data_IF_877087767283
#
_entry.id   IF_877087767283
#
_cell.length_a   1.000
_cell.length_b   1.000
_cell.length_c   1.000
_cell.angle_alpha   90.00
_cell.angle_beta   90.00
_cell.angle_gamma   90.00
#
_symmetry.space_group_name_H-M   'P 1'
#
loop_
_entity.id
_entity.type
_entity.pdbx_description
1 polymer ?
#
# COMPACT_ATOMS: atom_id res chain seq x y z
N UNK A 1 4.83 10.18 -59.98
CA UNK A 1 4.35 8.79 -59.77
C UNK A 1 4.75 7.86 -58.38
N UNK A 2 5.66 7.51 -57.75
CA UNK A 2 6.19 6.68 -57.16
C UNK A 2 4.97 6.97 -55.28
N UNK A 3 5.08 8.41 -55.08
CA UNK A 3 4.13 9.19 -53.51
C UNK A 3 2.98 8.51 -53.36
N UNK A 4 2.14 8.16 -54.23
CA UNK A 4 1.21 8.31 -54.53
C UNK A 4 0.52 6.53 -54.02
N UNK A 5 1.35 5.42 -54.65
CA UNK A 5 1.67 4.37 -54.53
C UNK A 5 2.12 3.79 -52.41
N UNK A 6 2.68 4.54 -52.33
CA UNK A 6 3.44 4.13 -50.79
C UNK A 6 2.82 5.09 -50.02
N UNK A 7 1.76 6.53 -50.10
CA UNK A 7 1.37 6.86 -49.34
C UNK A 7 2.08 7.74 -48.40
N UNK A 8 3.35 7.69 -49.05
CA UNK A 8 4.75 9.31 -48.41
C UNK A 8 4.34 10.31 -48.70
N UNK A 9 4.50 11.28 -48.00
CA UNK A 9 4.48 12.56 -47.95
C UNK A 9 5.80 13.27 -48.47
N UNK A 10 5.61 14.30 -49.74
CA UNK A 10 6.77 14.81 -50.57
C UNK A 10 7.79 15.16 -49.43
N UNK A 11 7.54 15.75 -48.76
CA UNK A 11 8.89 16.34 -48.26
C UNK A 11 8.97 15.48 -47.40
N UNK A 12 8.36 14.16 -46.39
CA UNK A 12 9.70 13.08 -46.29
C UNK A 12 10.68 12.67 -47.33
N UNK A 13 10.33 12.53 -48.27
CA UNK A 13 11.38 12.13 -49.42
C UNK A 13 11.90 12.81 -49.53
N UNK A 14 11.73 14.39 -49.81
CA UNK A 14 13.19 15.09 -50.35
C UNK A 14 13.72 15.41 -49.10
N UNK A 15 13.53 15.61 -47.73
CA UNK A 15 14.26 15.19 -46.43
C UNK A 15 15.08 14.62 -45.96
N UNK A 16 14.70 13.26 -46.30
CA UNK A 16 15.50 11.70 -46.42
C UNK A 16 16.87 11.81 -48.15
N UNK A 17 16.36 12.27 -49.10
CA UNK A 17 17.11 12.14 -49.87
C UNK A 17 18.04 14.03 -49.91
N UNK A 18 17.85 15.00 -48.84
CA UNK A 18 19.01 15.80 -48.30
C UNK A 18 19.93 15.56 -47.45
N UNK A 19 19.23 14.60 -46.33
CA UNK A 19 20.12 14.08 -45.27
C UNK A 19 21.10 13.42 -45.70
N UNK A 20 21.25 12.55 -47.10
CA UNK A 20 21.83 11.53 -47.55
C UNK A 20 23.09 12.68 -48.28
N UNK A 21 24.31 11.48 -48.42
CA UNK A 21 25.64 12.43 -49.01
C UNK A 21 25.74 11.07 -50.43
N UNK A 22 25.63 9.56 -50.37
CA UNK A 22 26.05 9.17 -51.34
C UNK A 22 24.41 7.90 -51.78
N UNK A 23 24.00 8.67 -51.44
CA UNK A 23 22.68 7.11 -51.90
C UNK A 23 22.28 6.39 -51.67
N UNK A 24 22.45 5.97 -50.31
CA UNK A 24 22.29 4.92 -49.00
C UNK A 24 22.31 5.38 -47.39
N UNK A 25 21.38 5.58 -46.98
CA UNK A 25 21.43 5.41 -45.60
C UNK A 25 22.00 4.35 -45.35
N UNK A 26 23.15 4.80 -44.55
CA UNK A 26 24.12 3.89 -43.76
C UNK A 26 22.81 3.50 -42.63
N UNK A 27 22.82 1.84 -42.81
CA UNK A 27 22.01 1.05 -41.89
C UNK A 27 22.43 1.38 -40.71
N UNK A 28 21.33 2.15 -39.88
CA UNK A 28 21.09 2.15 -38.87
C UNK A 28 21.00 0.67 -38.16
N UNK A 29 21.93 0.04 -37.79
CA UNK A 29 21.23 -1.17 -36.69
C UNK A 29 20.18 -0.45 -35.72
N UNK A 30 19.05 -0.72 -36.34
CA UNK A 30 18.06 -0.68 -35.08
C UNK A 30 18.88 -1.39 -33.86
N UNK A 31 19.15 -1.19 -33.06
CA UNK A 31 18.83 -1.27 -31.32
C UNK A 31 17.83 -1.67 -31.17
N UNK A 32 17.54 -3.09 -31.83
CA UNK A 32 16.47 -3.81 -30.87
C UNK A 32 16.65 -3.48 -29.39
N UNK A 33 16.32 -2.38 -28.76
CA UNK A 33 16.19 -2.14 -27.33
C UNK A 33 16.94 -3.44 -26.84
N UNK A 34 18.07 -3.96 -26.35
CA UNK A 34 18.13 -5.10 -26.06
C UNK A 34 16.58 -5.92 -24.90
N UNK A 35 15.83 -6.32 -24.38
CA UNK A 35 15.31 -6.59 -23.38
C UNK A 35 16.46 -6.29 -22.41
N UNK A 36 15.28 -5.42 -21.19
CA UNK A 36 16.16 -4.82 -20.25
C UNK A 36 16.24 -6.16 -19.53
N UNK A 37 18.01 -5.80 -19.34
CA UNK A 37 18.78 -6.81 -19.02
C UNK A 37 18.39 -6.64 -17.04
N UNK A 38 18.21 -7.40 -16.23
CA UNK A 38 17.65 -7.34 -14.93
C UNK A 38 18.59 -6.34 -13.93
N UNK A 39 19.74 -5.80 -14.48
CA UNK A 39 19.96 -5.10 -13.64
C UNK A 39 19.45 -3.18 -13.11
N UNK A 40 18.23 -3.26 -14.22
CA UNK A 40 17.23 -2.10 -13.60
C UNK A 40 16.82 -1.99 -12.65
N UNK A 41 16.73 -2.91 -11.83
CA UNK A 41 16.11 -3.29 -10.26
C UNK A 41 16.56 -2.91 -9.33
N UNK A 42 18.22 -2.68 -9.85
CA UNK A 42 18.97 -2.09 -8.27
C UNK A 42 19.16 -1.16 -8.42
N UNK A 43 18.88 -0.50 -9.19
CA UNK A 43 19.12 0.93 -9.52
C UNK A 43 17.94 1.66 -9.40
N UNK A 44 16.94 1.71 -8.91
CA UNK A 44 15.02 2.05 -8.43
C UNK A 44 15.33 1.50 -6.84
N UNK A 45 15.75 0.76 -6.62
CA UNK A 45 16.09 0.19 -5.02
C UNK A 45 16.87 0.82 -4.54
N UNK A 46 18.25 1.24 -5.12
CA UNK A 46 19.69 2.32 -4.50
C UNK A 46 18.71 4.14 -4.32
N UNK A 47 17.89 4.21 -5.57
CA UNK A 47 17.12 6.07 -6.09
C UNK A 47 16.49 5.86 -4.70
N UNK A 48 15.82 5.24 -4.41
CA UNK A 48 14.28 4.82 -3.21
C UNK A 48 15.43 5.40 -2.20
N UNK A 49 16.19 4.10 -1.58
CA UNK A 49 17.43 3.74 -0.59
C UNK A 49 17.81 5.48 -0.33
N UNK A 50 18.43 6.06 -1.28
CA UNK A 50 19.15 7.30 -1.11
C UNK A 50 18.13 8.29 -0.70
N UNK A 51 16.43 8.43 -1.53
CA UNK A 51 15.64 9.36 -0.84
C UNK A 51 15.44 9.14 0.44
N UNK A 52 15.26 8.06 1.07
CA UNK A 52 14.82 7.42 2.13
C UNK A 52 16.23 8.16 3.22
N UNK A 53 17.43 8.14 2.75
CA UNK A 53 18.56 8.28 3.42
C UNK A 53 18.98 9.79 3.55
N UNK A 54 18.49 10.27 2.50
CA UNK A 54 18.18 11.84 2.48
C UNK A 54 17.48 12.54 3.15
N UNK A 55 16.49 11.96 3.29
CA UNK A 55 15.17 12.53 4.44
C UNK A 55 15.63 12.48 5.67
N UNK A 56 16.62 11.88 6.19
CA UNK A 56 16.84 11.82 7.56
C UNK A 56 18.02 13.08 8.17
N UNK A 57 17.87 13.41 9.56
CA UNK A 57 18.90 14.28 9.40
C UNK A 57 20.27 13.83 9.83
N UNK A 58 21.20 14.81 8.68
CA UNK A 58 22.89 14.71 8.62
C UNK A 58 23.47 16.05 9.04
N UNK A 59 24.44 15.13 9.64
CA UNK A 59 25.89 16.27 10.44
C UNK A 59 26.53 16.12 9.24
N UNK A 60 27.33 17.23 9.36
CA UNK A 60 28.38 17.20 8.03
C UNK A 60 29.70 16.66 8.84
N UNK A 61 30.93 15.77 8.41
CA UNK A 61 31.98 15.28 9.04
C UNK A 61 32.49 16.42 9.54
N UNK A 62 32.62 16.81 11.19
CA UNK A 62 33.21 17.72 11.75
C UNK A 62 34.80 17.60 12.02
N UNK A 63 34.92 16.30 12.03
CA UNK A 63 36.68 15.76 12.38
C UNK A 63 37.20 15.72 11.23
N UNK A 64 38.26 16.75 11.10
CA UNK A 64 39.58 16.62 10.44
C UNK A 64 39.59 15.46 9.17
N UNK A 65 39.00 16.10 7.87
CA UNK A 65 39.30 16.42 6.50
C UNK A 65 38.94 17.21 5.66
N UNK A 66 40.05 18.14 5.11
CA UNK A 66 39.25 18.79 4.42
C UNK A 66 38.29 18.11 3.32
N UNK A 67 38.83 17.02 2.64
CA UNK A 67 38.36 17.10 1.49
C UNK A 67 37.51 15.90 1.31
N UNK A 68 36.75 15.25 2.64
CA UNK A 68 35.78 14.02 2.79
C UNK A 68 34.38 14.89 2.46
N UNK A 69 33.54 13.69 1.24
CA UNK A 69 32.19 14.68 1.37
C UNK A 69 31.21 13.42 1.98
N UNK A 70 31.93 13.21 2.96
CA UNK A 70 31.05 11.71 3.79
C UNK A 70 29.98 12.73 4.80
N UNK A 71 28.75 11.94 5.19
CA UNK A 71 28.13 12.88 6.36
C UNK A 71 27.84 11.74 7.26
N UNK A 72 27.41 11.96 8.12
CA UNK A 72 27.45 11.29 9.76
C UNK A 72 25.50 11.54 9.89
N UNK A 73 25.14 10.30 10.37
CA UNK A 73 23.77 10.77 10.90
C UNK A 73 23.71 11.04 12.12
N UNK A 74 22.95 11.92 12.62
CA UNK A 74 22.71 12.31 14.21
C UNK A 74 22.88 10.55 14.81
N UNK A 75 23.24 11.28 16.47
CA UNK A 75 23.97 10.20 16.94
C UNK A 75 22.08 9.54 17.62
N UNK A 76 21.56 9.74 17.21
CA UNK A 76 19.96 8.94 17.69
C UNK A 76 20.00 7.28 17.08
N UNK A 77 20.83 6.96 16.24
CA UNK A 77 20.89 5.40 15.33
C UNK A 77 21.91 4.95 16.25
N UNK A 78 22.39 4.30 17.30
CA UNK A 78 23.28 3.80 17.86
C UNK A 78 23.91 1.84 17.14
N UNK A 79 22.72 1.46 16.56
CA UNK A 79 22.42 0.53 15.60
C UNK A 79 21.83 0.59 14.51
N UNK A 80 22.59 -0.39 13.72
CA UNK A 80 22.25 0.00 12.32
C UNK A 80 20.77 -0.75 11.79
N UNK A 81 20.28 -2.02 13.48
CA UNK A 81 19.33 -2.19 13.32
C UNK A 81 18.07 -1.29 13.87
N UNK A 82 18.45 -0.52 14.36
CA UNK A 82 17.81 1.17 14.49
C UNK A 82 16.88 1.29 13.60
N UNK A 83 18.05 2.16 12.53
CA UNK A 83 17.94 2.29 11.05
C UNK A 83 16.75 1.86 10.48
N UNK A 84 17.09 0.60 10.14
CA UNK A 84 16.31 -0.60 9.68
C UNK A 84 14.78 -0.52 9.95
N UNK A 85 14.89 -0.61 11.51
CA UNK A 85 13.37 -0.65 12.09
C UNK A 85 12.90 0.62 12.11
N UNK A 86 13.34 1.50 11.76
CA UNK A 86 12.91 3.00 11.38
C UNK A 86 12.25 3.16 9.80
N UNK A 87 13.40 2.62 9.15
CA UNK A 87 13.28 2.36 7.61
C UNK A 87 11.70 1.51 7.59
N UNK A 88 11.53 0.11 8.19
CA UNK A 88 10.65 -0.48 7.94
C UNK A 88 9.19 -0.08 8.68
N UNK A 89 9.12 0.71 10.07
CA UNK A 89 7.91 1.28 10.58
C UNK A 89 7.58 2.59 9.46
N UNK A 90 8.17 3.49 8.66
CA UNK A 90 7.73 4.21 8.03
C UNK A 90 7.62 3.92 6.52
N UNK A 91 8.10 2.54 5.77
CA UNK A 91 7.50 2.13 4.67
C UNK A 91 6.90 1.21 4.63
N UNK A 92 6.90 0.84 5.60
CA UNK A 92 6.02 -1.12 5.99
C UNK A 92 4.51 -0.62 6.30
N UNK A 93 3.76 -0.88 5.66
CA UNK A 93 2.25 -1.50 5.77
C UNK A 93 2.04 -2.49 6.54
N UNK A 94 2.81 -2.93 7.52
CA UNK A 94 2.78 -3.37 8.38
C UNK A 94 2.40 -3.41 9.46
N UNK A 95 2.56 -1.89 10.23
CA UNK A 95 2.09 -0.62 11.30
C UNK A 95 0.87 -0.76 10.76
N UNK A 96 0.16 -0.08 9.99
CA UNK A 96 -1.07 0.62 9.62
C UNK A 96 -2.04 -0.90 9.61
N UNK A 97 -2.10 -1.93 8.76
CA UNK A 97 -2.39 -2.95 8.81
C UNK A 97 -2.57 -4.16 10.20
N UNK A 98 -1.50 -3.86 11.00
CA UNK A 98 -1.56 -4.64 11.93
C UNK A 98 -1.50 -3.61 13.04
N UNK A 99 -2.69 -3.33 13.65
CA UNK A 99 -2.67 -1.80 14.48
C UNK A 99 -3.52 -2.83 15.46
N UNK A 100 -3.21 -2.81 16.83
CA UNK A 100 -4.01 -3.47 18.15
C UNK A 100 -5.73 -2.20 17.84
N UNK A 101 -5.77 -0.86 17.41
CA UNK A 101 -6.77 -0.12 17.27
C UNK A 101 -7.55 -1.07 15.78
N UNK A 102 -7.62 -1.16 14.68
CA UNK A 102 -7.85 -1.61 13.94
C UNK A 102 -8.19 -3.56 14.68
N UNK A 103 -7.51 -3.62 15.06
CA UNK A 103 -8.02 -5.37 15.37
C UNK A 103 -9.35 -5.21 16.47
N UNK A 104 -9.30 -4.05 17.78
CA UNK A 104 -10.58 -4.02 18.53
C UNK A 104 -11.64 -3.86 17.37
N UNK A 105 -11.16 -2.59 16.76
CA UNK A 105 -12.19 -1.91 16.08
C UNK A 105 -13.37 -3.63 15.05
N UNK A 106 -12.20 -4.09 14.50
CA UNK A 106 -13.00 -5.17 13.77
C UNK A 106 -13.46 -6.29 14.49
N UNK A 107 -13.19 -6.74 16.11
CA UNK A 107 -13.65 -7.54 16.88
C UNK A 107 -14.97 -7.05 17.59
N UNK A 108 -15.13 -5.69 17.77
CA UNK A 108 -16.37 -4.96 18.28
C UNK A 108 -17.16 -5.36 17.24
N UNK A 109 -16.92 -4.99 15.70
CA UNK A 109 -17.81 -5.17 14.63
C UNK A 109 -18.67 -6.69 14.68
N UNK A 110 -17.39 -7.89 14.90
CA UNK A 110 -17.87 -9.36 14.90
C UNK A 110 -18.54 -9.81 16.10
N UNK A 111 -18.95 -8.86 17.31
CA UNK A 111 -19.60 -9.20 18.29
C UNK A 111 -20.95 -8.16 18.01
N UNK A 112 -20.92 -7.04 17.33
CA UNK A 112 -21.77 -6.53 16.97
C UNK A 112 -22.81 -6.96 16.25
N UNK A 113 -22.37 -7.60 15.32
CA UNK A 113 -22.97 -8.09 14.15
C UNK A 113 -23.11 -9.79 13.99
N UNK A 114 -22.58 -10.28 14.96
CA UNK A 114 -22.41 -11.84 15.30
C UNK A 114 -21.68 -12.45 13.99
N UNK A 115 -20.50 -11.96 13.57
CA UNK A 115 -19.88 -12.83 12.10
C UNK A 115 -18.34 -12.83 12.52
N UNK A 116 -17.82 -13.65 12.32
CA UNK A 116 -16.43 -14.20 12.10
C UNK A 116 -15.94 -13.47 10.89
N UNK A 117 -14.46 -12.86 11.39
CA UNK A 117 -13.96 -11.81 10.69
C UNK A 117 -12.85 -12.59 10.11
N UNK A 118 -12.18 -12.60 9.02
CA UNK A 118 -10.93 -12.76 9.08
C UNK A 118 -9.93 -11.99 8.38
N UNK A 119 -8.97 -11.34 8.85
CA UNK A 119 -8.37 -10.51 8.64
C UNK A 119 -7.10 -11.30 7.76
N UNK A 120 -6.19 -11.40 6.47
CA UNK A 120 -4.85 -12.27 6.23
C UNK A 120 -4.17 -11.14 5.79
N UNK A 121 -3.30 -11.31 5.86
CA UNK A 121 -1.86 -10.24 5.72
C UNK A 121 -1.10 -11.03 4.56
N UNK A 122 -0.44 -10.34 3.43
CA UNK A 122 0.38 -10.48 2.77
C UNK A 122 1.88 -11.02 2.53
N UNK A 123 2.16 -11.80 2.33
CA UNK A 123 3.27 -12.72 2.27
C UNK A 123 4.32 -12.08 1.01
N UNK A 124 5.55 -11.85 1.34
CA UNK A 124 6.18 -11.45 0.26
C UNK A 124 6.77 -12.55 -0.68
N UNK A 125 6.22 -12.10 -1.71
CA UNK A 125 6.34 -13.24 -3.15
C UNK A 125 5.16 -13.68 -3.55
N UNK A 126 3.89 -13.15 -3.04
CA UNK A 126 2.75 -13.61 -3.56
C UNK A 126 1.73 -12.44 -4.07
N UNK A 127 2.35 -11.47 -4.32
CA UNK A 127 1.84 -10.18 -4.33
C UNK A 127 0.72 -10.04 -6.30
N UNK A 128 -0.45 -10.49 -5.99
CA UNK A 128 -0.98 -10.14 -6.84
C UNK A 128 -1.98 -9.59 -6.34
N UNK A 129 -2.50 -8.67 -6.26
CA UNK A 129 -3.85 -8.22 -5.67
C UNK A 129 -4.76 -7.63 -7.21
N UNK A 130 -6.14 -8.13 -7.31
CA UNK A 130 -6.82 -7.41 -8.02
C UNK A 130 -6.88 -5.93 -8.24
N UNK A 131 -7.11 -5.54 -7.00
CA UNK A 131 -7.33 -4.06 -6.71
C UNK A 131 -6.22 -2.83 -7.70
N UNK A 132 -4.79 -4.01 -7.70
CA UNK A 132 -3.37 -2.88 -8.45
C UNK A 132 -4.00 -2.60 -9.56
N UNK A 133 -4.87 -3.63 -10.60
CA UNK A 133 -5.39 -3.25 -11.86
C UNK A 133 -6.40 -1.65 -11.50
N UNK A 134 -7.01 -1.81 -10.81
CA UNK A 134 -8.01 -0.37 -10.47
C UNK A 134 -6.91 0.81 -10.20
N UNK A 135 -6.34 0.71 -9.30
CA UNK A 135 -5.36 1.58 -9.02
C UNK A 135 -4.27 1.87 -10.08
N UNK A 136 -3.93 0.94 -11.13
CA UNK A 136 -2.65 1.34 -12.29
C UNK A 136 -3.92 2.78 -13.05
N UNK A 137 -5.01 1.87 -13.41
CA UNK A 137 -5.95 2.51 -13.88
C UNK A 137 -5.96 4.21 -13.83
N UNK A 138 -6.43 4.47 -12.07
CA UNK A 138 -6.88 5.50 -11.80
C UNK A 138 -5.44 6.47 -12.02
N UNK A 139 -4.75 5.72 -11.56
CA UNK A 139 -3.27 6.61 -11.39
C UNK A 139 -2.56 7.03 -12.81
N UNK A 140 -3.51 6.17 -14.17
CA UNK A 140 -2.65 6.73 -15.06
C UNK A 140 -3.84 7.95 -15.68
N UNK A 141 -4.86 7.61 -15.39
CA UNK A 141 -6.21 8.66 -15.49
C UNK A 141 -5.57 9.91 -14.60
N UNK A 142 -5.06 10.21 -13.61
CA UNK A 142 -4.42 10.89 -12.88
C UNK A 142 -3.12 12.02 -13.37
N UNK A 143 -2.54 11.07 -13.90
CA UNK A 143 -1.01 12.04 -14.40
C UNK A 143 -0.88 12.60 -15.60
N UNK A 144 -1.88 12.55 -16.18
CA UNK A 144 -1.85 14.04 -17.01
C UNK A 144 -3.01 14.98 -17.36
N UNK A 145 -3.64 15.07 -15.73
CA UNK A 145 -4.78 15.97 -15.77
C UNK A 145 -4.30 16.83 -14.57
N UNK A 146 -4.87 18.26 -14.75
CA UNK A 146 -4.69 18.99 -13.93
C UNK A 146 -5.19 19.01 -12.85
N UNK A 147 -5.28 19.00 -11.43
CA UNK A 147 -6.28 18.77 -10.28
C UNK A 147 -6.22 20.01 -9.50
N UNK A 148 -7.31 20.67 -9.32
CA UNK A 148 -7.31 21.76 -8.68
C UNK A 148 -7.99 21.74 -7.27
N UNK A 149 -9.06 20.62 -7.14
CA UNK A 149 -9.81 20.49 -6.12
C UNK A 149 -9.80 19.28 -6.37
N UNK A 150 -10.03 18.83 -4.98
CA UNK A 150 -10.20 17.48 -4.63
C UNK A 150 -11.49 16.48 -5.02
N UNK A 151 -12.65 17.60 -5.34
CA UNK A 151 -14.05 17.18 -6.06
C UNK A 151 -13.30 16.27 -8.07
N UNK A 152 -12.21 17.30 -8.13
CA UNK A 152 -12.07 16.64 -9.20
C UNK A 152 -10.86 15.55 -9.70
N UNK A 153 -10.30 15.00 -7.99
CA UNK A 153 -9.83 13.72 -7.88
C UNK A 153 -11.32 12.59 -8.25
N UNK A 154 -12.15 12.85 -7.43
CA UNK A 154 -13.42 12.22 -7.48
C UNK A 154 -13.92 12.02 -9.10
N UNK A 155 -14.09 12.89 -9.61
CA UNK A 155 -14.38 12.81 -11.24
C UNK A 155 -13.61 12.19 -11.64
N UNK A 156 -12.31 12.04 -11.93
CA UNK A 156 -10.98 11.62 -12.65
C UNK A 156 -11.24 10.43 -12.25
N UNK A 157 -11.31 9.86 -11.17
CA UNK A 157 -11.57 8.25 -10.85
C UNK A 157 -12.57 8.00 -11.35
N UNK A 158 -13.73 8.52 -11.47
CA UNK A 158 -14.95 7.92 -12.27
C UNK A 158 -14.57 7.77 -13.59
N UNK A 159 -14.25 8.41 -14.44
CA UNK A 159 -13.75 8.59 -15.80
C UNK A 159 -12.57 7.62 -16.06
N UNK A 160 -12.10 7.19 -15.16
CA UNK A 160 -11.02 6.38 -15.14
C UNK A 160 -10.95 5.00 -16.20
N UNK A 161 -11.86 4.37 -15.72
CA UNK A 161 -12.75 3.19 -16.47
C UNK A 161 -14.03 3.51 -17.39
N UNK A 162 -13.39 3.47 -18.71
CA UNK A 162 -14.37 3.63 -20.15
C UNK A 162 -15.73 3.08 -20.08
N UNK A 163 -15.40 1.68 -19.84
CA UNK A 163 -16.24 0.54 -19.99
C UNK A 163 -17.63 0.36 -18.89
N UNK A 164 -16.80 0.62 -17.93
CA UNK A 164 -17.78 -0.07 -16.36
C UNK A 164 -17.40 1.40 -15.50
N UNK A 165 -17.46 2.29 -15.46
CA UNK A 165 -16.79 3.83 -14.55
C UNK A 165 -16.94 3.13 -12.85
N UNK A 166 -16.46 3.69 -12.79
CA UNK A 166 -16.44 3.64 -10.74
C UNK A 166 -17.27 4.22 -10.09
N UNK A 167 -17.68 3.70 -9.19
CA UNK A 167 -18.36 3.72 -7.81
C UNK A 167 -17.58 4.63 -7.02
N UNK A 168 -17.65 6.30 -7.35
CA UNK A 168 -16.68 7.13 -6.59
C UNK A 168 -17.22 7.30 -5.00
N UNK A 169 -17.23 7.66 -3.85
CA UNK A 169 -17.92 7.86 -2.81
C UNK A 169 -16.80 8.83 -2.18
N UNK A 170 -16.87 9.94 -2.55
CA UNK A 170 -15.94 11.18 -1.34
C UNK A 170 -16.55 10.91 -0.10
N UNK A 171 -15.23 10.92 0.66
CA UNK A 171 -15.55 10.64 2.53
C UNK A 171 -15.67 12.21 3.22
N UNK A 172 -17.08 12.16 4.02
CA UNK A 172 -17.45 13.33 4.94
C UNK A 172 -16.66 13.18 5.87
N UNK A 173 -16.95 14.34 6.57
CA UNK A 173 -16.31 14.34 8.11
C UNK A 173 -17.06 13.45 8.88
N UNK A 174 -18.01 12.66 8.53
CA UNK A 174 -18.90 11.70 9.26
C UNK A 174 -18.30 10.30 8.69
N UNK A 175 -17.37 10.38 7.74
CA UNK A 175 -16.40 8.97 7.57
C UNK A 175 -15.29 8.68 8.45
N UNK A 176 -14.86 9.62 8.83
CA UNK A 176 -13.45 9.65 9.99
C UNK A 176 -14.18 9.06 11.24
N UNK A 177 -14.49 8.10 11.85
CA UNK A 177 -14.69 7.82 13.11
C UNK A 177 -13.51 6.61 13.99
N UNK A 178 -13.27 7.65 14.93
CA UNK A 178 -12.26 7.71 16.47
C UNK A 178 -12.49 6.24 17.03
N UNK A 179 -11.70 5.25 16.52
CA UNK A 179 -11.65 3.77 16.89
C UNK A 179 -10.69 3.73 18.48
N UNK A 180 -9.88 4.90 18.75
CA UNK A 180 -8.60 4.60 19.71
C UNK A 180 -8.97 5.73 20.87
N UNK A 181 -10.42 5.44 21.55
CA UNK A 181 -10.91 5.77 22.76
C UNK A 181 -10.51 4.16 23.63
N UNK A 182 -9.86 4.33 24.64
CA UNK A 182 -8.81 3.45 25.81
C UNK A 182 -10.40 2.41 26.24
N UNK A 183 -11.83 3.28 26.42
CA UNK A 183 -12.27 2.22 27.16
C UNK A 183 -13.04 1.15 26.15
N UNK A 184 -13.15 1.35 24.77
CA UNK A 184 -13.46 0.22 24.15
C UNK A 184 -12.29 -0.57 23.62
N UNK A 185 -11.14 -0.22 24.11
CA UNK A 185 -9.88 -1.14 23.73
C UNK A 185 -9.95 -2.66 24.49
N UNK A 186 -10.10 -3.50 24.08
CA UNK A 186 -10.02 -4.93 24.84
C UNK A 186 -8.68 -5.94 24.91
N UNK A 187 -7.89 -5.48 23.77
CA UNK A 187 -6.27 -5.96 23.21
C UNK A 187 -5.28 -4.57 23.15
N UNK A 188 -4.95 -4.30 24.70
CA UNK A 188 -3.89 -3.45 23.93
C UNK A 188 -2.71 -3.43 23.34
N UNK A 189 -2.51 -4.62 22.19
CA UNK A 189 -1.86 -5.41 21.57
C UNK A 189 -2.28 -6.40 21.12
N UNK A 190 -1.44 -6.77 20.44
CA UNK A 190 -1.82 -7.81 19.40
C UNK A 190 -0.42 -8.82 19.14
N UNK A 191 0.48 -8.47 19.44
CA UNK A 191 1.91 -9.48 19.80
C UNK A 191 1.22 -10.88 20.10
N UNK A 192 2.12 -11.95 19.71
CA UNK A 192 1.66 -12.88 20.01
C UNK A 192 2.84 -13.23 21.67
N UNK A 193 4.02 -12.66 21.27
CA UNK A 193 5.44 -12.75 21.96
C UNK A 193 5.06 -11.88 23.24
N UNK A 194 5.64 -12.17 24.07
CA UNK A 194 6.63 -11.24 25.45
C UNK A 194 7.80 -11.17 25.68
N UNK A 195 8.74 -11.82 25.04
CA UNK A 195 9.87 -12.30 25.08
C UNK A 195 10.60 -11.72 24.01
N UNK A 196 11.64 -11.70 23.88
CA UNK A 196 12.70 -11.00 23.12
C UNK A 196 12.64 -12.17 21.85
N UNK A 197 12.68 -13.85 22.55
CA UNK A 197 12.95 -14.72 21.41
C UNK A 197 11.73 -15.03 20.11
N UNK A 198 10.02 -14.79 21.30
CA UNK A 198 8.68 -14.79 20.72
C UNK A 198 8.31 -14.01 19.29
N UNK A 199 7.94 -14.70 18.46
CA UNK A 199 7.20 -14.45 17.30
C UNK A 199 6.38 -12.95 17.72
N UNK A 200 6.93 -11.82 16.74
CA UNK A 200 6.11 -10.26 16.60
C UNK A 200 5.56 -10.69 15.81
N UNK A 201 4.88 -9.39 15.68
CA UNK A 201 3.27 -8.74 15.01
C UNK A 201 3.95 -9.00 13.91
N UNK A 202 5.11 -8.81 13.36
CA UNK A 202 5.30 -9.20 11.50
C UNK A 202 5.24 -10.28 11.47
N UNK A 203 5.55 -11.38 12.39
CA UNK A 203 5.51 -12.69 12.20
C UNK A 203 3.91 -13.58 11.80
N UNK A 204 2.64 -12.33 12.33
CA UNK A 204 1.51 -13.23 12.25
C UNK A 204 0.92 -12.96 10.46
N UNK A 205 0.20 -14.02 9.67
CA UNK A 205 -0.23 -14.32 8.81
C UNK A 205 -1.39 -13.88 9.13
N UNK A 206 -2.63 -14.70 9.92
CA UNK A 206 -4.06 -14.35 9.76
C UNK A 206 -4.44 -14.24 10.99
N UNK A 207 -5.43 -12.97 11.18
CA UNK A 207 -6.34 -13.04 12.28
C UNK A 207 -7.28 -13.59 12.09
N UNK A 208 -8.49 -14.15 13.19
CA UNK A 208 -9.87 -14.44 12.83
C UNK A 208 -10.24 -13.65 14.76
N UNK A 209 -11.02 -12.92 14.18
CA UNK A 209 -12.26 -12.35 15.52
C UNK A 209 -13.52 -13.28 15.36
N UNK A 210 -13.81 -13.63 16.31
CA UNK A 210 -14.80 -14.08 16.83
C UNK A 210 -15.96 -13.58 17.48
N UNK A 211 -16.96 -14.17 17.41
CA UNK A 211 -18.11 -13.12 17.88
C UNK A 211 -18.48 -13.51 19.51
N UNK A 212 -17.57 -14.48 19.71
CA UNK A 212 -17.10 -14.37 21.67
C UNK A 212 -16.61 -13.12 21.85
N UNK A 213 -16.16 -12.10 21.37
CA UNK A 213 -15.00 -11.18 21.73
C UNK A 213 -13.62 -11.32 21.84
N UNK A 214 -13.11 -12.92 21.29
CA UNK A 214 -11.83 -13.41 21.03
C UNK A 214 -10.95 -12.68 19.75
N UNK A 215 -9.70 -12.66 19.72
CA UNK A 215 -8.79 -12.15 19.08
C UNK A 215 -7.77 -13.76 19.02
N UNK A 216 -7.92 -14.69 17.61
CA UNK A 216 -7.30 -15.76 17.52
C UNK A 216 -6.02 -15.14 16.45
N UNK A 217 -4.73 -16.04 16.43
CA UNK A 217 -3.62 -15.88 15.35
C UNK A 217 -3.17 -16.87 14.60
N UNK A 218 -2.37 -17.41 13.54
CA UNK A 218 -1.90 -18.04 13.05
C UNK A 218 -0.70 -17.40 12.58
N UNK A 219 0.56 -18.35 12.48
CA UNK A 219 1.48 -17.43 12.11
C UNK A 219 2.52 -18.68 11.02
N UNK A 220 1.60 -19.87 10.48
CA UNK A 220 2.10 -20.11 9.44
C UNK A 220 0.59 -20.36 8.38
N UNK A 221 1.10 -20.66 7.20
CA UNK A 221 -0.32 -20.89 6.28
C UNK A 221 -1.12 -21.79 6.79
N UNK A 222 -0.88 -23.10 7.22
CA UNK A 222 -1.09 -23.95 7.70
C UNK A 222 -1.63 -24.72 9.19
N UNK A 223 -0.61 -23.88 9.82
CA UNK A 223 -1.36 -24.18 11.39
C UNK A 223 -2.79 -23.68 11.65
N UNK A 224 -3.42 -24.04 12.83
CA UNK A 224 -4.67 -24.06 13.18
C UNK A 224 -4.52 -22.63 13.89
N UNK A 225 -5.83 -22.12 13.94
CA UNK A 225 -5.91 -20.65 14.90
C UNK A 225 -5.37 -20.71 16.12
N UNK A 226 -4.94 -20.12 16.84
CA UNK A 226 -4.41 -20.25 18.09
C UNK A 226 -4.76 -19.13 18.87
N UNK A 227 -5.81 -18.63 20.07
CA UNK A 227 -6.16 -17.36 21.34
C UNK A 227 -4.65 -17.14 21.52
N UNK A 228 -4.72 -15.66 21.28
CA UNK A 228 -4.13 -14.42 21.76
C UNK A 228 -3.62 -14.56 23.13
N UNK A 229 -2.30 -15.20 23.51
CA UNK A 229 -1.66 -15.31 24.62
C UNK A 229 -1.98 -13.88 25.67
N UNK A 230 -2.75 -13.41 25.72
CA UNK A 230 -2.84 -11.59 26.56
C UNK A 230 -4.51 -11.63 26.93
N UNK A 231 -4.65 -11.79 28.16
CA UNK A 231 -6.15 -11.59 28.77
C UNK A 231 -6.39 -10.47 28.43
N UNK A 232 -8.01 -10.57 27.45
CA UNK A 232 -9.13 -9.27 27.44
C UNK A 232 -9.06 -8.63 28.46
N UNK A 233 -8.85 -6.80 28.19
CA UNK A 233 -9.61 -6.48 29.60
C UNK A 233 -11.38 -6.63 29.36
N UNK A 234 -11.73 -6.93 30.52
CA UNK A 234 -13.50 -6.61 30.59
C UNK A 234 -13.78 -5.32 30.33
N UNK A 235 -14.77 -5.73 29.79
CA UNK A 235 -15.31 -4.03 28.92
C UNK A 235 -16.56 -4.30 29.12
N UNK A 236 -17.62 -3.18 29.76
CA UNK A 236 -18.78 -3.27 29.90
C UNK A 236 -19.38 -2.64 28.43
N UNK A 237 -19.68 -3.26 27.35
CA UNK A 237 -20.41 -3.03 26.33
C UNK A 237 -22.01 -2.70 26.36
N UNK A 238 -22.03 -2.57 27.63
CA UNK A 238 -23.75 -2.08 28.52
C UNK A 238 -24.23 -0.90 27.41
N UNK A 239 -25.38 -1.44 26.52
CA UNK A 239 -25.87 -0.11 26.05
C UNK A 239 -25.17 1.30 25.09
N UNK A 240 -24.33 1.18 25.06
CA UNK A 240 -23.13 2.08 24.67
C UNK A 240 -23.07 1.80 23.48
N UNK A 241 -23.50 1.05 22.43
CA UNK A 241 -23.43 0.92 21.06
C UNK A 241 -22.01 1.93 20.29
N UNK A 242 -21.33 1.53 19.46
CA UNK A 242 -20.59 2.38 18.73
C UNK A 242 -22.01 3.40 17.68
N UNK A 243 -22.88 2.77 17.58
CA UNK A 243 -23.98 3.70 17.04
C UNK A 243 -24.13 5.20 17.29
N UNK A 244 -23.75 5.60 18.39
CA UNK A 244 -24.01 7.36 18.40
C UNK A 244 -22.19 7.56 17.64
N UNK A 245 -21.61 6.89 17.29
CA UNK A 245 -20.02 7.55 16.54
C UNK A 245 -20.26 6.56 15.14
N UNK A 246 -20.55 5.51 14.90
CA UNK A 246 -21.01 5.19 13.64
C UNK A 246 -22.71 6.03 12.76
N UNK A 247 -22.35 6.90 12.28
CA UNK A 247 -23.75 7.46 11.63
C UNK A 247 -24.53 5.78 11.10
N UNK A 248 -26.18 5.57 11.13
CA UNK A 248 -26.73 4.50 10.98
C UNK A 248 -26.10 3.98 9.76
N UNK A 249 -25.47 2.52 9.69
CA UNK A 249 -25.09 1.77 9.02
C UNK A 249 -26.25 1.43 8.46
N UNK A 250 -26.67 1.46 6.97
CA UNK A 250 -27.67 1.13 6.67
C UNK A 250 -27.49 -0.26 6.66
N UNK A 251 -28.98 -1.60 7.35
CA UNK A 251 -28.42 -2.62 7.68
C UNK A 251 -27.55 -3.30 6.05
N UNK A 252 -27.18 -4.23 6.10
CA UNK A 252 -26.94 -5.22 4.80
C UNK A 252 -27.63 -5.51 4.77
N UNK A 253 -28.02 -5.73 3.10
CA UNK A 253 -29.57 -6.16 2.65
C UNK A 253 -28.66 -7.79 2.68
N UNK A 254 -29.68 -8.61 1.81
CA UNK A 254 -29.43 -10.18 2.16
C UNK A 254 -28.49 -10.00 1.05
N UNK A 255 -28.64 -9.42 0.52
CA UNK A 255 -28.03 -9.58 -1.09
C UNK A 255 -26.56 -9.07 -0.53
N UNK A 256 -26.47 -8.30 0.02
CA UNK A 256 -24.97 -7.63 0.27
C UNK A 256 -24.09 -8.97 1.04
N UNK A 257 -24.66 -9.44 1.93
CA UNK A 257 -24.35 -10.42 2.84
C UNK A 257 -23.68 -11.95 1.76
N UNK A 258 -24.44 -12.06 0.97
CA UNK A 258 -23.63 -13.13 -0.11
C UNK A 258 -22.35 -12.49 -0.52
N UNK A 259 -23.00 -11.32 -0.75
CA UNK A 259 -21.42 -10.58 -1.83
C UNK A 259 -20.36 -10.95 -0.63
N UNK A 260 -20.60 -10.63 0.28
CA UNK A 260 -19.22 -10.69 1.73
C UNK A 260 -18.56 -11.90 1.70
N UNK A 261 -19.32 -13.45 1.64
CA UNK A 261 -18.91 -14.38 1.82
C UNK A 261 -17.92 -15.04 0.25
N UNK A 262 -18.37 -13.88 -0.95
CA UNK A 262 -17.27 -14.35 -2.14
C UNK A 262 -16.33 -13.79 -2.13
N UNK A 263 -16.20 -12.71 -1.57
CA UNK A 263 -15.08 -11.61 -1.31
C UNK A 263 -14.30 -12.25 -0.09
N UNK A 264 -14.30 -12.94 0.98
CA UNK A 264 -13.49 -13.73 1.81
C UNK A 264 -12.96 -14.76 1.95
#
# INVERSE_FOLDING_TARGET
MYLNTTGLGEWSVKNWVFKDKNGIVERRESVLAGRETRSNIYEEYSDFLREFLNSLNKLPAHYYRKDTTKQYLEQDFQPLAQLHKKYKNQYGCTAQNRNPVLSNALLHLAETYNVTIFQKFLVKGYTQMECDSVHTTIETSLKNRNIYLPSDCARVTREAEKKNPYLVKTPDFVFFTNYNHKPFIKYDSICPGKVTSDPLVFNIRALRYTENGEIQYKINLDDEFQPLPRRPKVINLSGKIFRSYIPDCKKLSERNKAGLLAFL
#
